data_IF_494620849279
#
_entry.id   IF_494620849279
#
_cell.length_a   1.000
_cell.length_b   1.000
_cell.length_c   1.000
_cell.angle_alpha   90.00
_cell.angle_beta   90.00
_cell.angle_gamma   90.00
#
_symmetry.space_group_name_H-M   'P 1'
#
loop_
_entity.id
_entity.type
_entity.pdbx_description
1 polymer ?
#
# COMPACT_ATOMS: atom_id res chain seq x y z
N UNK A 1 5.06 -9.15 8.03
CA UNK A 1 5.13 -9.60 7.05
C UNK A 1 4.70 -8.65 6.23
N UNK A 2 6.10 -8.23 4.76
CA UNK A 2 6.05 -7.12 4.43
C UNK A 2 5.12 -7.78 3.16
N UNK A 3 3.98 -7.11 2.59
CA UNK A 3 3.16 -7.25 1.14
C UNK A 3 4.08 -6.59 -0.01
N UNK A 4 4.87 -5.48 -0.23
CA UNK A 4 5.54 -5.99 -0.84
C UNK A 4 6.62 -4.87 -0.02
N UNK A 5 8.22 -5.43 -0.98
CA UNK A 5 9.73 -4.72 -0.19
C UNK A 5 10.06 -3.58 -1.12
N UNK A 6 10.73 -2.96 -0.25
CA UNK A 6 11.34 -1.45 -0.53
C UNK A 6 12.02 -2.45 -2.48
N UNK A 7 12.79 -3.30 -2.27
CA UNK A 7 13.64 -3.99 -3.69
C UNK A 7 12.60 -3.68 -4.53
N UNK A 8 11.69 -4.67 -4.51
CA UNK A 8 10.23 -4.87 -5.30
C UNK A 8 9.82 -3.69 -5.90
N UNK A 9 9.76 -2.61 -5.17
CA UNK A 9 9.05 -1.22 -5.73
C UNK A 9 10.08 -0.32 -6.43
N UNK A 10 11.63 -0.49 -5.74
CA UNK A 10 12.42 0.21 -6.64
C UNK A 10 12.82 -0.62 -7.82
N UNK A 11 12.70 -1.64 -8.38
CA UNK A 11 12.89 -2.76 -9.68
C UNK A 11 11.14 -2.45 -10.66
N UNK A 12 10.40 -1.60 -10.16
CA UNK A 12 9.20 -1.47 -11.06
C UNK A 12 9.58 -0.33 -11.67
N UNK A 13 8.18 0.19 -12.92
CA UNK A 13 8.55 1.28 -13.66
C UNK A 13 7.39 2.11 -12.74
N UNK A 14 7.20 3.46 -13.04
CA UNK A 14 6.75 4.22 -12.44
C UNK A 14 5.61 4.01 -12.56
N UNK A 15 5.22 3.67 -13.73
CA UNK A 15 3.38 3.56 -13.80
C UNK A 15 3.23 2.57 -13.40
N UNK A 16 3.92 1.41 -12.99
CA UNK A 16 3.11 0.03 -12.52
C UNK A 16 3.20 0.28 -10.85
N UNK A 17 4.29 1.25 -10.27
CA UNK A 17 4.49 1.54 -9.23
C UNK A 17 2.86 2.70 -8.60
N UNK A 18 2.18 3.34 -9.34
CA UNK A 18 0.77 4.17 -9.15
C UNK A 18 -0.55 3.13 -9.71
N UNK A 19 -0.24 1.69 -10.61
CA UNK A 19 -1.02 1.11 -10.10
C UNK A 19 -1.45 0.44 -9.00
N UNK A 20 0.02 -0.19 -8.87
CA UNK A 20 0.25 -0.86 -7.61
C UNK A 20 -0.72 0.06 -5.99
N UNK A 21 -0.04 1.02 -6.47
CA UNK A 21 -0.78 2.19 -5.19
C UNK A 21 -1.86 2.01 -5.45
N UNK A 22 -2.96 2.39 -6.44
CA UNK A 22 -4.68 2.02 -6.30
C UNK A 22 -5.07 1.14 -6.07
N UNK A 23 -4.13 0.00 -6.05
CA UNK A 23 -5.05 -1.29 -5.57
C UNK A 23 -5.04 -1.34 -4.06
N UNK A 24 -3.78 -0.96 -3.85
CA UNK A 24 -3.35 -0.97 -2.11
C UNK A 24 -4.03 -0.13 -1.62
N UNK A 25 -5.00 1.19 -1.93
CA UNK A 25 -5.53 2.22 -0.87
C UNK A 25 -7.16 1.20 -1.40
N UNK A 26 -7.75 0.56 -2.88
CA UNK A 26 -8.99 0.20 -2.80
C UNK A 26 -8.93 -0.94 -1.92
N UNK A 27 -8.14 -1.76 -1.49
CA UNK A 27 -7.62 -2.84 -0.92
C UNK A 27 -7.82 -2.49 0.96
N UNK A 28 -7.20 -1.04 1.03
CA UNK A 28 -7.65 -0.72 2.18
C UNK A 28 -8.73 -0.73 2.45
N UNK A 29 -9.07 0.35 1.61
CA UNK A 29 -10.87 0.64 1.60
C UNK A 29 -11.96 0.03 2.11
N UNK A 30 -11.77 -1.32 1.36
CA UNK A 30 -12.59 -2.65 1.89
C UNK A 30 -12.25 -3.49 3.03
N UNK A 31 -11.30 -3.08 3.50
CA UNK A 31 -10.79 -3.71 4.86
C UNK A 31 -11.66 -2.58 5.47
N UNK A 32 -11.44 -1.33 5.38
CA UNK A 32 -12.12 -0.47 6.73
C UNK A 32 -13.51 -0.92 6.76
N UNK A 33 -14.22 -0.71 5.30
CA UNK A 33 -15.96 -0.83 5.23
C UNK A 33 -16.10 -2.08 5.61
N UNK A 34 -15.17 -3.03 5.50
CA UNK A 34 -15.71 -4.36 6.13
C UNK A 34 -15.97 -4.30 7.68
N UNK A 35 -14.60 -3.89 8.66
CA UNK A 35 -14.66 -3.62 9.51
C UNK A 35 -15.79 -2.38 10.06
N UNK A 36 -15.78 -1.95 9.76
CA UNK A 36 -16.72 -0.93 10.09
C UNK A 36 -18.25 -1.53 9.85
N UNK A 37 -18.78 -2.57 9.40
CA UNK A 37 -20.02 -3.21 8.99
C UNK A 37 -20.21 -4.32 10.01
N UNK A 38 -19.06 -5.16 10.35
CA UNK A 38 -18.91 -6.29 11.31
C UNK A 38 -18.82 -5.28 12.83
N UNK A 39 -18.74 -3.81 13.13
CA UNK A 39 -18.48 -3.58 14.47
C UNK A 39 -17.27 -4.22 15.17
N UNK A 40 -16.27 -4.98 14.60
CA UNK A 40 -15.05 -5.13 15.04
C UNK A 40 -13.89 -4.87 13.74
N UNK A 41 -13.11 -4.96 14.31
CA UNK A 41 -11.96 -4.90 13.54
C UNK A 41 -11.29 -6.15 13.43
N UNK A 42 -11.78 -7.15 12.64
CA UNK A 42 -11.23 -8.75 12.16
C UNK A 42 -9.88 -8.59 11.79
N UNK A 43 -9.66 -7.57 11.30
CA UNK A 43 -7.90 -7.95 10.48
C UNK A 43 -7.34 -6.79 11.19
N UNK A 44 -6.95 -6.02 12.35
CA UNK A 44 -6.03 -4.64 12.07
C UNK A 44 -4.28 -4.73 12.08
N UNK A 45 -4.37 -5.89 11.88
CA UNK A 45 -2.53 -6.06 11.74
C UNK A 45 -2.55 -6.00 10.09
N UNK A 46 -3.56 -6.59 9.53
CA UNK A 46 -3.54 -6.08 7.82
C UNK A 46 -4.27 -5.06 7.34
N UNK A 47 -4.55 -4.51 8.23
CA UNK A 47 -4.63 -3.06 7.77
C UNK A 47 -3.42 -2.22 8.18
N UNK A 48 -3.00 -2.71 9.62
CA UNK A 48 -1.26 -2.02 9.59
C UNK A 48 -0.48 -1.91 8.62
N UNK A 49 -0.42 -3.39 8.31
CA UNK A 49 0.71 -3.36 6.78
C UNK A 49 0.16 -3.25 5.69
N UNK A 50 -1.01 -2.38 4.81
CA UNK A 50 -1.14 -2.07 4.16
C UNK A 50 -0.85 -0.44 4.21
N UNK A 51 -1.13 -0.06 5.40
CA UNK A 51 -1.06 1.67 5.62
C UNK A 51 0.52 1.91 5.45
N UNK A 52 1.50 0.47 6.12
CA UNK A 52 2.80 0.82 5.86
C UNK A 52 3.22 0.41 4.65
N UNK A 53 2.74 -0.39 3.93
CA UNK A 53 3.26 -0.66 2.57
C UNK A 53 3.08 0.52 1.76
N UNK A 54 1.48 1.06 1.54
CA UNK A 54 1.23 2.86 0.68
C UNK A 54 2.08 3.50 1.31
N UNK A 55 2.97 3.71 2.31
CA UNK A 55 3.69 4.85 3.04
C UNK A 55 5.21 4.41 1.88
N UNK A 56 5.27 3.33 1.88
CA UNK A 56 6.58 2.96 1.39
C UNK A 56 6.64 3.28 -0.43
N UNK A 57 5.82 2.80 -0.48
CA UNK A 57 4.98 3.09 -2.33
C UNK A 57 5.46 4.42 -2.08
N UNK A 58 4.83 5.07 -1.86
CA UNK A 58 4.76 6.74 -1.70
C UNK A 58 6.08 7.31 -1.50
N UNK A 59 6.72 6.67 -0.64
CA UNK A 59 8.13 7.59 -0.34
C UNK A 59 9.00 7.15 -1.66
N UNK A 60 8.92 6.02 -2.13
CA UNK A 60 10.21 5.33 -3.29
C UNK A 60 9.50 6.24 -4.71
N UNK A 61 8.38 6.35 -4.81
CA UNK A 61 7.49 7.18 -6.12
C UNK A 61 8.55 8.23 -6.21
N UNK A 62 8.33 9.36 -5.01
CA UNK A 62 8.88 10.36 -4.46
C UNK A 62 10.16 10.04 -4.59
N UNK A 63 10.95 9.45 -4.18
CA UNK A 63 12.49 9.63 -4.48
C UNK A 63 12.85 9.61 -5.50
N UNK A 64 12.67 8.45 -6.46
CA UNK A 64 12.34 8.47 -8.15
C UNK A 64 11.92 9.41 -9.08
N UNK A 65 11.41 10.25 -8.63
CA UNK A 65 10.64 11.53 -9.41
C UNK A 65 11.92 12.63 -8.70
N UNK A 66 12.36 12.59 -7.93
CA UNK A 66 13.39 13.42 -7.13
C UNK A 66 14.94 12.97 -7.98
N UNK A 67 15.30 11.85 -8.45
CA UNK A 67 16.45 11.25 -8.96
C UNK A 67 16.44 11.66 -10.99
N UNK A 68 15.08 11.69 -11.25
CA UNK A 68 15.01 12.23 -12.76
C UNK A 68 15.22 14.17 -12.67
#
# INVERSE_FOLDING_TARGET
MAILRSREIWEMEVEDIQEKLIELKAELAKNISKSSAAGVNENPGKIRELKRTIARVLTIMNQKQKEN
#
